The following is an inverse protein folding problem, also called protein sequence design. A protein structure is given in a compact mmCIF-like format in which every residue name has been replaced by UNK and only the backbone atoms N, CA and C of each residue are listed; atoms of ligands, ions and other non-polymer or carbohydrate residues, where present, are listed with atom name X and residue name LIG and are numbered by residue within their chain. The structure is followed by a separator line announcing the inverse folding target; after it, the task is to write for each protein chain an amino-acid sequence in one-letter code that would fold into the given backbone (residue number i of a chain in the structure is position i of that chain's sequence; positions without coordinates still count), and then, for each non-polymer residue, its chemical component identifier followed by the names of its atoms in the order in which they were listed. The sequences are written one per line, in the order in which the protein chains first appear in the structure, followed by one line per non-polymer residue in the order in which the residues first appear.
data_IF_559287914321
#
_entry.id   IF_559287914321
#
_cell.length_a   1.000
_cell.length_b   1.000
_cell.length_c   1.000
_cell.angle_alpha   90.00
_cell.angle_beta   90.00
_cell.angle_gamma   90.00
#
_symmetry.space_group_name_H-M   'P 1'
#
loop_
_entity.id
_entity.type
_entity.pdbx_description
1 polymer ?
#
# COMPACT_ATOMS: atom_id res chain seq x y z
N UNK A 1 15.62 -7.73 -2.20
CA UNK A 1 16.03 -5.95 -1.59
C UNK A 1 17.37 -5.78 -1.65
N UNK A 2 18.19 -4.64 -1.80
CA UNK A 2 19.07 -4.23 -2.01
C UNK A 2 20.18 -4.69 -0.82
N UNK A 3 21.26 -4.74 -1.10
CA UNK A 3 22.14 -5.08 0.03
C UNK A 3 22.72 -3.62 0.46
N UNK A 4 21.82 -2.84 0.04
CA UNK A 4 22.36 -1.27 0.58
C UNK A 4 21.91 -1.19 2.23
N UNK A 5 23.31 -0.89 2.84
CA UNK A 5 23.04 -0.68 4.78
C UNK A 5 21.81 0.44 5.25
N UNK A 6 21.89 1.77 4.05
CA UNK A 6 20.78 2.55 4.32
C UNK A 6 19.40 1.73 4.00
N UNK A 7 19.19 1.43 3.34
CA UNK A 7 17.79 0.86 2.98
C UNK A 7 17.66 -0.35 4.27
N UNK A 8 18.47 -1.05 4.11
CA UNK A 8 18.05 -1.99 4.98
C UNK A 8 17.67 -1.89 7.09
N UNK A 9 18.63 -0.79 7.13
CA UNK A 9 18.83 -0.63 9.18
C UNK A 9 18.29 0.55 9.06
N UNK A 10 17.80 1.71 8.16
CA UNK A 10 16.79 2.70 9.00
C UNK A 10 16.25 2.90 7.92
N UNK A 11 15.62 2.78 6.67
CA UNK A 11 14.29 3.04 5.57
C UNK A 11 13.30 1.90 6.06
N UNK A 12 13.94 0.54 5.98
CA UNK A 12 12.76 -1.04 6.37
C UNK A 12 12.68 -0.79 7.60
N UNK A 13 13.11 -0.39 9.02
CA UNK A 13 12.70 -0.21 9.94
C UNK A 13 11.72 1.06 10.20
N UNK A 14 12.02 2.05 9.63
CA UNK A 14 11.46 2.96 9.54
C UNK A 14 9.43 2.87 9.19
N UNK A 15 9.49 1.79 7.63
CA UNK A 15 8.71 1.64 7.06
C UNK A 15 7.70 0.85 7.95
N UNK A 16 8.39 -0.56 8.21
CA UNK A 16 7.69 -1.06 9.17
C UNK A 16 6.93 -0.66 10.37
N UNK A 17 7.72 0.21 11.20
CA UNK A 17 7.22 1.11 12.37
C UNK A 17 5.47 1.81 11.88
N UNK A 18 5.70 2.96 10.29
CA UNK A 18 4.94 3.46 10.33
C UNK A 18 3.76 2.96 9.77
N UNK A 19 4.24 1.67 8.79
CA UNK A 19 2.58 0.75 8.32
C UNK A 19 2.28 0.23 9.65
N UNK A 20 3.27 -0.44 10.54
CA UNK A 20 2.10 -0.92 12.07
C UNK A 20 1.48 0.02 12.49
N UNK A 21 2.24 0.92 12.97
CA UNK A 21 1.55 2.30 13.68
C UNK A 21 -0.06 2.99 13.08
N UNK A 22 0.47 2.62 11.45
CA UNK A 22 -0.72 3.41 10.26
C UNK A 22 -1.89 2.43 10.83
N UNK A 23 -1.58 0.85 10.64
CA UNK A 23 -2.92 0.22 10.53
C UNK A 23 -3.59 0.26 12.23
N UNK A 24 -2.91 0.31 12.77
CA UNK A 24 -3.25 0.47 14.17
C UNK A 24 -4.02 1.59 14.53
N UNK A 25 -3.32 2.58 14.11
CA UNK A 25 -4.46 3.93 14.15
C UNK A 25 -5.41 3.55 13.42
N UNK A 26 -5.72 3.07 12.23
CA UNK A 26 -6.68 3.25 11.25
C UNK A 26 -7.52 2.48 12.26
N UNK A 27 -7.68 1.22 12.65
CA UNK A 27 -8.47 0.18 13.12
C UNK A 27 -8.91 0.83 14.84
N UNK A 28 -8.07 1.80 15.46
CA UNK A 28 -8.96 2.56 16.48
C UNK A 28 -9.88 3.84 15.96
N UNK A 29 -9.39 4.10 14.87
CA UNK A 29 -10.19 5.04 14.21
C UNK A 29 -11.58 4.64 14.21
N UNK A 30 -11.56 3.15 13.01
CA UNK A 30 -12.61 2.48 12.55
C UNK A 30 -13.82 2.90 13.79
N UNK A 31 -13.01 2.04 14.63
CA UNK A 31 -14.05 1.81 16.06
C UNK A 31 -14.24 3.03 16.81
N UNK A 32 -13.78 3.84 16.99
CA UNK A 32 -14.21 4.91 17.43
C UNK A 32 -15.30 5.81 16.48
N UNK A 33 -15.69 5.39 15.36
CA UNK A 33 -16.31 5.82 14.15
C UNK A 33 -17.24 5.33 14.73
N UNK A 34 -17.10 4.02 14.56
CA UNK A 34 -18.78 3.49 15.09
C UNK A 34 -19.17 3.55 16.20
N UNK A 35 -18.33 3.47 17.52
CA UNK A 35 -19.14 3.90 18.85
C UNK A 35 -19.42 5.42 18.55
N UNK A 36 -18.87 6.25 18.19
CA UNK A 36 -19.71 7.71 18.17
C UNK A 36 -21.36 7.79 17.17
N UNK A 37 -21.57 6.54 16.29
CA UNK A 37 -22.90 6.65 15.82
C UNK A 37 -23.18 4.95 16.33
N UNK A 38 -23.83 5.58 17.63
CA UNK A 38 -24.81 4.26 18.07
C UNK A 38 -26.28 4.20 17.38
N UNK A 39 -27.15 4.99 17.08
CA UNK A 39 -28.08 5.14 16.16
C UNK A 39 -27.94 5.69 14.79
N UNK A 40 -28.82 4.82 13.94
CA UNK A 40 -28.35 5.45 12.38
C UNK A 40 -29.02 6.67 12.06
N UNK A 41 -28.57 7.31 10.98
CA UNK A 41 -29.41 8.84 10.74
C UNK A 41 -31.07 8.27 10.04
N UNK A 42 -31.55 9.03 10.60
CA UNK A 42 -33.31 9.10 10.06
C UNK A 42 -33.28 9.10 8.48
N UNK A 43 -32.37 9.73 7.61
CA UNK A 43 -32.02 10.35 6.43
C UNK A 43 -30.64 10.12 6.13
N UNK A 44 -29.89 9.20 5.19
CA UNK A 44 -28.87 9.80 4.59
C UNK A 44 -28.63 9.24 3.24
N UNK A 45 -28.01 10.64 2.96
CA UNK A 45 -27.32 10.67 1.43
C UNK A 45 -25.89 10.57 1.30
N UNK A 46 -25.50 9.42 1.20
CA UNK A 46 -24.22 9.44 1.61
C UNK A 46 -23.06 10.02 0.77
N UNK A 47 -23.45 10.01 -0.91
CA UNK A 47 -22.50 10.70 -1.80
C UNK A 47 -22.86 12.28 -1.63
N UNK A 48 -23.72 12.69 -1.40
CA UNK A 48 -23.21 14.26 -0.10
C UNK A 48 -22.33 14.38 0.75
N UNK A 49 -22.60 13.37 1.68
CA UNK A 49 -21.90 13.13 2.80
C UNK A 49 -20.15 12.97 2.93
N UNK A 50 -19.85 12.35 2.29
CA UNK A 50 -18.49 11.67 1.90
C UNK A 50 -17.98 10.92 0.70
N UNK A 51 -17.03 10.61 -0.12
CA UNK A 51 -16.16 10.52 -0.92
C UNK A 51 -16.51 8.34 -0.89
N UNK A 52 -16.68 7.92 -2.32
CA UNK A 52 -17.16 6.29 -2.23
C UNK A 52 -15.56 5.56 -1.01
N UNK A 53 -14.34 6.50 -1.06
CA UNK A 53 -13.63 5.93 -1.11
C UNK A 53 -13.17 5.64 0.41
N UNK A 54 -13.94 6.85 0.94
CA UNK A 54 -13.61 7.44 2.65
C UNK A 54 -14.58 6.58 3.39
N UNK A 55 -16.06 6.65 2.57
CA UNK A 55 -16.48 5.26 3.07
C UNK A 55 -16.15 3.54 3.39
N UNK A 56 -15.42 2.89 2.07
CA UNK A 56 -14.48 2.26 2.17
C UNK A 56 -13.15 2.24 2.25
N UNK A 57 -12.93 2.79 3.28
CA UNK A 57 -11.60 2.60 3.64
C UNK A 57 -10.99 1.59 4.40
N UNK A 58 -11.74 1.15 5.37
CA UNK A 58 -11.54 -0.35 6.01
C UNK A 58 -11.27 -1.09 5.35
N UNK A 59 -12.03 -1.22 4.19
CA UNK A 59 -11.94 -2.31 2.86
C UNK A 59 -10.64 -2.24 2.07
N UNK A 60 -10.51 -0.99 1.68
CA UNK A 60 -9.52 -0.88 0.73
C UNK A 60 -7.99 -1.14 1.75
N UNK A 61 -8.18 -0.53 3.09
CA UNK A 61 -7.16 -1.24 4.00
C UNK A 61 -6.79 -2.85 4.26
N UNK A 62 -7.88 -3.22 4.65
CA UNK A 62 -7.83 -4.39 4.33
C UNK A 62 -7.56 -5.40 3.21
N UNK A 63 -7.75 -5.15 2.16
CA UNK A 63 -7.09 -5.62 1.17
C UNK A 63 -5.97 -5.35 0.64
N UNK A 64 -5.37 -4.33 1.01
CA UNK A 64 -3.83 -3.74 1.24
C UNK A 64 -3.16 -4.88 1.89
N UNK A 65 -3.80 -4.74 3.48
CA UNK A 65 -2.91 -5.54 4.40
C UNK A 65 -2.64 -6.83 3.74
N UNK A 66 -3.65 -7.41 3.53
CA UNK A 66 -3.93 -8.97 3.08
C UNK A 66 -2.79 -8.89 1.61
N UNK A 67 -2.84 -7.90 0.51
CA UNK A 67 -1.74 -8.06 -0.28
C UNK A 67 -0.11 -7.55 0.46
N UNK A 68 0.00 -7.26 1.76
CA UNK A 68 0.87 -7.12 1.97
C UNK A 68 1.74 -8.04 2.57
N UNK A 69 1.07 -8.73 3.19
CA UNK A 69 1.28 -10.46 3.80
C UNK A 69 1.80 -11.22 2.23
N UNK A 70 0.92 -11.25 1.48
CA UNK A 70 0.77 -12.03 -0.15
C UNK A 70 2.60 -11.34 -0.48
N UNK A 71 2.82 -10.25 -0.92
CA UNK A 71 4.02 -9.51 -1.14
C UNK A 71 4.86 -10.01 -0.20
N UNK A 72 5.10 -10.21 1.18
CA UNK A 72 5.85 -10.55 1.80
C UNK A 72 6.30 -12.03 1.55
N UNK A 73 5.11 -12.73 1.32
CA UNK A 73 5.46 -14.16 1.03
C UNK A 73 5.92 -14.48 0.11
N UNK A 74 6.08 -13.70 -0.90
CA UNK A 74 6.64 -13.91 -2.36
C UNK A 74 8.08 -13.39 -2.98
N UNK A 75 8.23 -12.23 -1.81
CA UNK A 75 9.26 -12.01 -2.18
C UNK A 75 10.31 -11.78 -0.82
N UNK A 76 9.62 -11.49 0.41
CA UNK A 76 10.48 -10.82 1.58
C UNK A 76 10.89 -12.32 2.35
N UNK A 77 9.97 -12.92 2.64
CA UNK A 77 10.62 -13.88 3.31
C UNK A 77 11.92 -14.93 2.30
N UNK A 78 11.75 -14.83 1.10
CA UNK A 78 12.62 -15.95 0.03
C UNK A 78 14.29 -14.69 0.45
N UNK A 79 13.94 -13.38 0.42
CA UNK A 79 14.78 -12.85 0.27
C UNK A 79 15.77 -12.91 1.75
N UNK A 80 14.69 -13.03 2.82
CA UNK A 80 15.70 -13.22 4.48
C UNK A 80 16.25 -14.82 3.98
N UNK A 81 15.25 -15.57 3.85
CA UNK A 81 15.79 -17.21 4.09
C UNK A 81 17.57 -17.32 2.80
N UNK A 82 17.63 -16.84 2.07
CA UNK A 82 18.44 -16.72 0.69
C UNK A 82 19.85 -15.71 1.40
N UNK A 83 19.52 -14.35 2.30
CA UNK A 83 20.96 -13.90 2.93
C UNK A 83 21.25 -13.84 4.18
N UNK A 84 19.92 -14.68 5.16
CA UNK A 84 20.28 -14.85 6.56
C UNK A 84 20.32 -16.15 7.06
N UNK A 85 19.29 -16.85 6.25
CA UNK A 85 19.24 -18.74 6.32
C UNK A 85 20.41 -19.40 6.05
N UNK A 86 20.15 -19.51 4.40
CA UNK A 86 20.91 -20.09 4.04
C UNK A 86 22.91 -19.52 3.71
N UNK A 87 22.58 -17.59 3.63
CA UNK A 87 23.90 -17.39 3.69
C UNK A 87 24.82 -17.36 2.33
N UNK A 88 23.83 -17.14 1.42
CA UNK A 88 24.26 -17.39 -0.18
C UNK A 88 25.03 -15.88 -0.42
N UNK A 89 26.10 -15.97 -1.15
CA UNK A 89 26.47 -14.61 -1.54
C UNK A 89 25.56 -13.94 -2.89
N UNK A 90 25.53 -12.72 -2.68
CA UNK A 90 25.15 -11.73 -3.65
C UNK A 90 24.89 -12.30 -4.69
N UNK A 91 23.73 -12.21 -5.81
CA UNK A 91 23.48 -12.25 -7.30
C UNK A 91 22.27 -11.65 -7.48
N UNK A 92 22.92 -10.32 -8.37
CA UNK A 92 21.97 -9.73 -9.29
C UNK A 92 21.31 -10.56 -10.01
N UNK A 93 21.79 -11.17 -11.01
CA UNK A 93 20.60 -11.96 -12.08
C UNK A 93 19.56 -12.55 -11.66
N UNK A 94 19.61 -12.98 -10.08
CA UNK A 94 18.81 -14.01 -9.57
C UNK A 94 17.23 -13.25 -10.11
N UNK A 95 16.84 -12.07 -9.53
CA UNK A 95 16.10 -11.45 -9.46
C UNK A 95 15.01 -11.36 -10.85
N UNK A 96 15.47 -11.65 -11.83
CA UNK A 96 15.00 -11.82 -13.02
C UNK A 96 14.00 -12.79 -13.46
N UNK A 97 14.56 -14.32 -13.05
CA UNK A 97 14.35 -15.59 -13.17
C UNK A 97 13.34 -15.86 -12.19
N UNK A 98 13.24 -14.88 -10.43
CA UNK A 98 12.56 -15.10 -10.22
C UNK A 98 10.71 -14.39 -10.18
N UNK A 99 11.12 -13.48 -10.47
CA UNK A 99 10.13 -12.30 -10.81
C UNK A 99 9.07 -12.49 -12.13
N UNK A 100 9.94 -13.60 -13.04
CA UNK A 100 9.31 -14.33 -14.21
C UNK A 100 8.26 -15.03 -13.82
N UNK A 101 9.16 -16.58 -12.69
CA UNK A 101 8.43 -17.47 -12.04
C UNK A 101 7.13 -16.90 -10.99
N UNK A 102 7.34 -15.92 -10.46
CA UNK A 102 6.30 -15.37 -9.31
C UNK A 102 5.42 -15.04 -10.59
N UNK A 103 5.59 -14.11 -11.94
CA UNK A 103 4.08 -13.68 -12.68
C UNK A 103 3.94 -14.59 -13.41
N UNK A 104 4.68 -16.06 -13.77
CA UNK A 104 3.71 -16.88 -14.60
C UNK A 104 2.50 -17.33 -14.17
N UNK A 105 1.81 -16.93 -13.81
CA UNK A 105 0.60 -17.20 -13.78
C UNK A 105 -0.73 -16.07 -13.40
N UNK A 106 -1.20 -15.79 -14.44
CA UNK A 106 -1.97 -14.85 -14.96
C UNK A 106 -2.78 -14.41 -13.97
N UNK A 107 -3.71 -15.62 -13.08
CA UNK A 107 -4.43 -15.37 -11.74
C UNK A 107 -3.48 -14.53 -10.78
N UNK A 108 -2.70 -14.88 -10.73
CA UNK A 108 -1.45 -14.19 -9.30
C UNK A 108 -1.64 -12.51 -9.97
N UNK A 109 -0.97 -12.48 -11.31
CA UNK A 109 -0.87 -11.04 -12.00
C UNK A 109 -2.29 -10.37 -11.73
N UNK A 110 -3.38 -11.19 -12.30
CA UNK A 110 -4.71 -10.30 -11.74
C UNK A 110 -4.56 -9.90 -10.29
N UNK A 111 -4.45 -10.75 -9.64
CA UNK A 111 -4.53 -10.49 -8.00
C UNK A 111 -3.23 -9.16 -7.83
N UNK A 112 -2.66 -9.23 -8.35
CA UNK A 112 -1.44 -7.79 -7.81
C UNK A 112 -2.45 -6.78 -8.39
N UNK A 113 -2.77 -6.41 -10.00
CA UNK A 113 -3.28 -5.72 -10.66
C UNK A 113 -4.45 -5.05 -9.47
N UNK A 114 -5.62 -5.94 -8.99
CA UNK A 114 -6.67 -5.28 -8.13
C UNK A 114 -6.22 -4.70 -7.02
N UNK A 115 -5.24 -5.28 -7.08
CA UNK A 115 -4.55 -4.87 -5.11
C UNK A 115 -4.15 -3.39 -5.12
N UNK A 116 -2.80 -3.31 -6.56
CA UNK A 116 -2.51 -1.76 -6.25
C UNK A 116 -3.78 -0.93 -6.88
N UNK A 117 -4.87 -1.30 -8.21
CA UNK A 117 -5.83 -0.38 -8.08
C UNK A 117 -6.67 -0.24 -6.64
N UNK A 118 -6.66 -0.82 -5.83
CA UNK A 118 -7.01 -1.04 -4.41
C UNK A 118 -6.38 -0.18 -3.61
N UNK A 119 -5.07 -0.28 -3.97
CA UNK A 119 -3.90 0.70 -2.88
C UNK A 119 -4.16 2.03 -3.49
N UNK A 120 -3.85 2.40 -4.98
CA UNK A 120 -4.49 3.83 -5.60
C UNK A 120 -5.08 4.79 -4.92
N UNK A 121 -6.56 4.02 -4.93
CA UNK A 121 -7.59 4.83 -4.03
C UNK A 121 -7.69 5.26 -2.60
N UNK A 122 -6.67 4.01 -1.75
CA UNK A 122 -6.56 4.10 -0.41
C UNK A 122 -5.49 5.15 -0.50
N UNK A 123 -4.49 5.45 -1.16
CA UNK A 123 -3.17 6.58 -1.13
C UNK A 123 -4.27 7.78 -1.72
N UNK A 124 -4.94 7.54 -2.60
CA UNK A 124 -6.07 8.82 -3.26
C UNK A 124 -6.58 9.60 -2.00
N UNK A 125 -7.18 9.15 -1.09
CA UNK A 125 -7.62 9.41 0.33
C UNK A 125 -7.03 9.76 1.29
N UNK A 126 -5.99 8.34 1.59
CA UNK A 126 -5.06 8.82 3.09
C UNK A 126 -4.08 9.67 3.05
N UNK A 127 -3.40 9.79 1.80
CA UNK A 127 -2.60 11.00 1.70
C UNK A 127 -2.84 12.70 2.41
N UNK A 128 -3.86 12.99 1.72
CA UNK A 128 -4.42 13.79 2.16
C UNK A 128 -5.05 13.42 3.49
N UNK A 129 -5.69 13.18 4.26
CA UNK A 129 -6.27 12.87 5.28
C UNK A 129 -5.43 12.61 6.11
N UNK A 130 -4.12 12.43 5.65
CA UNK A 130 -3.03 12.26 6.87
C UNK A 130 -2.92 13.61 7.65
N UNK A 131 -2.49 14.28 6.10
CA UNK A 131 -1.59 16.16 6.54
C UNK A 131 -3.06 16.49 7.30
N UNK A 132 -3.78 16.82 7.16
CA UNK A 132 -5.39 17.01 7.69
C UNK A 132 -5.57 16.67 9.40
N UNK A 133 -5.20 15.43 9.64
CA UNK A 133 -5.18 14.31 11.18
C UNK A 133 -4.38 15.20 11.65
N UNK A 134 -2.89 15.71 11.28
CA UNK A 134 -1.87 15.89 11.86
C UNK A 134 -1.49 17.59 12.10
N UNK A 135 -2.96 18.27 11.73
CA UNK A 135 -2.84 19.47 11.69
C UNK A 135 -2.16 20.64 10.49
N UNK A 136 -1.76 19.96 9.60
CA UNK A 136 -0.96 20.16 8.68
C UNK A 136 -1.55 20.55 7.10
N UNK A 137 -2.52 21.82 7.34
CA UNK A 137 -3.34 22.22 6.97
C UNK A 137 -3.48 23.65 6.61
N UNK A 138 -2.46 24.29 5.44
CA UNK A 138 -2.88 25.87 5.06
C UNK A 138 -3.21 26.28 3.95
N UNK A 139 -3.99 27.17 3.76
CA UNK A 139 -4.43 27.67 2.00
C UNK A 139 -2.79 27.71 1.63
N UNK A 140 -1.62 28.21 1.88
CA UNK A 140 -0.11 28.30 0.90
C UNK A 140 0.22 26.71 0.66
N UNK A 141 0.09 25.35 1.25
CA UNK A 141 0.53 24.35 0.93
C UNK A 141 -0.59 23.65 0.74
N UNK A 142 -1.71 23.07 1.27
CA UNK A 142 -2.96 22.80 1.14
C UNK A 142 -3.01 22.02 -0.60
N UNK A 143 -3.11 23.05 -1.50
CA UNK A 143 -3.23 22.70 -2.86
C UNK A 143 -1.83 21.94 -3.55
N UNK A 144 -0.80 22.25 -3.11
CA UNK A 144 0.50 21.31 -3.34
C UNK A 144 0.53 20.07 -2.97
N UNK A 145 -0.12 19.59 -1.59
CA UNK A 145 -0.14 18.73 -1.00
C UNK A 145 -1.17 17.07 -1.62
N UNK A 146 -2.26 18.42 -1.86
CA UNK A 146 -3.45 17.67 -2.86
C UNK A 146 -2.47 17.93 -4.28
N UNK A 147 -2.40 18.38 -4.89
CA UNK A 147 -1.83 17.82 -6.46
C UNK A 147 -1.02 16.55 -6.37
N UNK A 148 0.10 16.78 -5.47
CA UNK A 148 1.38 15.85 -5.00
C UNK A 148 0.75 14.27 -5.03
N UNK A 149 -0.20 14.18 -4.04
CA UNK A 149 -1.06 12.92 -3.41
C UNK A 149 -2.00 11.88 -4.60
N UNK A 150 -2.67 13.08 -5.46
CA UNK A 150 -2.81 13.01 -6.91
C UNK A 150 -2.35 12.06 -7.49
N UNK A 151 -1.26 12.69 -7.72
CA UNK A 151 -0.06 12.45 -8.66
C UNK A 151 0.54 10.89 -8.02
N UNK A 152 0.85 10.80 -7.03
CA UNK A 152 1.18 9.69 -6.01
C UNK A 152 0.09 8.32 -6.37
N UNK A 153 -1.35 8.81 -5.70
CA UNK A 153 -1.38 7.70 -5.78
C UNK A 153 -1.99 6.75 -6.99
N UNK A 154 -1.75 7.68 -8.22
CA UNK A 154 -1.88 6.92 -9.91
C UNK A 154 -0.67 6.58 -10.45
N UNK A 155 0.97 7.23 -10.02
CA UNK A 155 1.88 6.95 -10.91
C UNK A 155 1.87 5.83 -10.13
N UNK A 156 2.45 5.89 -8.91
CA UNK A 156 3.35 4.48 -8.53
C UNK A 156 2.58 3.08 -8.55
N UNK A 157 1.22 3.14 -8.02
CA UNK A 157 0.51 1.81 -8.46
C UNK A 157 0.38 1.64 -9.99
N UNK A 158 0.26 2.67 -10.54
CA UNK A 158 0.75 2.01 -12.27
C UNK A 158 1.83 1.41 -12.78
N UNK A 159 2.70 2.50 -12.02
CA UNK A 159 3.96 1.93 -12.57
C UNK A 159 4.68 0.39 -11.98
N UNK A 160 3.71 -0.11 -10.69
CA UNK A 160 3.60 -1.43 -10.09
C UNK A 160 2.94 -2.28 -10.87
N UNK A 161 1.81 -2.03 -11.42
CA UNK A 161 0.95 -3.05 -12.34
C UNK A 161 2.16 -2.76 -13.79
N UNK A 162 2.48 -1.72 -13.99
CA UNK A 162 3.40 -2.10 -15.05
C UNK A 162 4.07 -3.34 -14.96
N UNK A 163 4.75 -3.18 -13.86
CA UNK A 163 6.09 -4.35 -13.99
C UNK A 163 5.50 -5.71 -13.40
N UNK A 164 4.51 -5.90 -13.07
CA UNK A 164 3.62 -7.26 -12.99
C UNK A 164 3.28 -7.71 -14.43
N UNK A 165 2.21 -7.01 -15.18
CA UNK A 165 2.22 -7.50 -16.80
C UNK A 165 3.26 -7.23 -17.57
N UNK A 166 4.25 -6.67 -17.47
CA UNK A 166 5.16 -6.56 -18.13
C UNK A 166 6.17 -8.11 -17.62
N UNK A 167 6.51 -8.67 -16.71
CA UNK A 167 6.99 -9.79 -16.66
C UNK A 167 6.25 -10.80 -16.55
N UNK A 168 4.48 -10.85 -17.10
CA UNK A 168 3.78 -11.68 -17.32
C UNK A 168 3.84 -11.71 -19.26
N UNK A 169 4.25 -10.85 -19.73
CA UNK A 169 4.45 -10.75 -21.48
C UNK A 169 5.48 -11.25 -21.82
N UNK A 170 6.92 -10.88 -21.26
CA UNK A 170 7.99 -10.92 -21.31
C UNK A 170 8.52 -12.66 -21.02
N UNK A 171 7.79 -13.70 -20.68
CA UNK A 171 7.80 -14.84 -20.19
C UNK A 171 8.99 -15.55 -20.93
#
# INVERSE_FOLDING_TARGET
MGYNPFVQFLMQPILGFAVIFHFIMGFVLEIKNNKARPIKYASNNPSVNSSWMSRNMIISGAVVLAFLVLHFYDFWLHEINYKYVEGLTPDAERFWPELHEKFADMWRVALYVIAFVLLGLHLAHGFQSSFQSIGARHPKYTPVIKAFGKWYSILIPAGFIFIAIFHFVTQ
#
